data_IF_292635905618
#
_entry.id   IF_292635905618
#
_cell.length_a   1.000
_cell.length_b   1.000
_cell.length_c   1.000
_cell.angle_alpha   90.00
_cell.angle_beta   90.00
_cell.angle_gamma   90.00
#
_symmetry.space_group_name_H-M   'P 1'
#
loop_
_entity.id
_entity.type
_entity.pdbx_description
1 polymer ?
#
# COMPACT_ATOMS: atom_id res chain seq x y z
N UNK A 1 -6.19 -16.83 5.13
CA UNK A 1 -6.41 -15.88 4.35
C UNK A 1 -6.87 -14.49 5.48
N UNK A 2 -6.49 -13.69 5.82
CA UNK A 2 -7.41 -12.84 6.24
C UNK A 2 -7.63 -11.03 5.58
N UNK A 3 -8.49 -10.47 5.92
CA UNK A 3 -8.91 -9.52 5.10
C UNK A 3 -7.74 -8.55 5.12
N UNK A 4 -7.20 -8.36 6.50
CA UNK A 4 -6.05 -7.14 6.44
C UNK A 4 -5.02 -7.89 5.37
N UNK A 5 -4.51 -8.89 5.50
CA UNK A 5 -3.80 -9.47 4.37
C UNK A 5 -3.72 -9.17 2.64
N UNK A 6 -5.26 -9.49 3.03
CA UNK A 6 -5.69 -9.44 1.21
C UNK A 6 -5.54 -7.79 0.84
N UNK A 7 -6.04 -6.77 1.70
CA UNK A 7 -6.07 -5.45 1.75
C UNK A 7 -5.12 -4.92 1.51
N UNK A 8 -3.85 -5.39 2.12
CA UNK A 8 -1.96 -5.30 1.99
C UNK A 8 -1.82 -5.24 0.78
N UNK A 9 -1.89 -7.08 0.25
CA UNK A 9 -1.58 -6.82 -1.11
C UNK A 9 -2.16 -6.09 -2.49
N UNK A 10 -3.83 -5.62 -1.99
CA UNK A 10 -4.02 -4.89 -3.37
C UNK A 10 -3.98 -3.60 -2.94
N UNK A 11 -3.32 -3.15 -1.88
CA UNK A 11 -2.54 -1.78 -1.55
C UNK A 11 -1.27 -1.79 -2.49
N UNK A 12 -0.40 -3.18 -2.07
CA UNK A 12 0.81 -2.83 -2.59
C UNK A 12 0.93 -3.59 -3.84
N UNK A 13 -0.04 -3.95 -4.18
CA UNK A 13 -0.29 -4.43 -6.13
C UNK A 13 -0.55 -3.03 -6.76
N UNK A 14 -1.34 -2.16 -6.44
CA UNK A 14 -1.50 -0.61 -6.56
C UNK A 14 -0.46 0.26 -6.97
N UNK A 15 0.24 0.17 -6.03
CA UNK A 15 1.26 0.95 -5.76
C UNK A 15 2.89 0.69 -6.42
N UNK A 16 3.20 -0.85 -7.04
CA UNK A 16 3.90 -1.22 -7.79
C UNK A 16 3.65 -1.00 -8.84
N UNK A 17 2.38 -1.57 -9.45
CA UNK A 17 2.31 -1.29 -10.61
C UNK A 17 1.25 -0.41 -11.41
N UNK A 18 0.97 0.87 -10.67
CA UNK A 18 0.60 2.40 -11.50
C UNK A 18 -1.19 2.32 -11.17
N UNK A 19 -1.63 0.69 -10.95
CA UNK A 19 -2.73 0.58 -11.08
C UNK A 19 -4.07 1.10 -10.79
N UNK A 20 -4.97 1.41 -11.14
CA UNK A 20 -5.65 2.62 -10.74
C UNK A 20 -6.51 2.00 -9.01
N UNK A 21 -7.31 2.58 -8.15
CA UNK A 21 -7.73 1.66 -7.36
C UNK A 21 -9.56 1.24 -7.86
N UNK A 22 -9.53 1.85 -8.96
CA UNK A 22 -11.15 1.04 -8.89
C UNK A 22 -11.04 0.07 -9.96
N UNK A 23 -9.86 -1.03 -10.24
CA UNK A 23 -9.41 -2.09 -10.68
C UNK A 23 -10.12 -3.31 -9.72
N UNK A 24 -10.27 -2.69 -7.99
CA UNK A 24 -10.68 -3.50 -7.16
C UNK A 24 -12.53 -3.50 -7.25
N UNK A 25 -13.37 -2.79 -7.83
CA UNK A 25 -14.15 -2.68 -8.22
C UNK A 25 -14.72 -3.26 -8.83
N UNK A 26 -14.06 -3.96 -10.02
CA UNK A 26 -13.95 -4.80 -11.18
C UNK A 26 -14.82 -6.04 -10.78
N UNK A 27 -16.09 -6.10 -11.97
CA UNK A 27 -17.12 -7.56 -11.51
C UNK A 27 -15.99 -8.58 -11.62
N UNK A 28 -15.19 -8.89 -12.78
CA UNK A 28 -14.02 -10.05 -13.09
C UNK A 28 -13.27 -10.19 -11.90
N UNK A 29 -12.47 -9.07 -11.12
CA UNK A 29 -11.06 -9.32 -10.43
C UNK A 29 -12.66 -9.97 -9.10
N UNK A 30 -13.47 -9.61 -8.87
CA UNK A 30 -14.41 -9.84 -7.81
C UNK A 30 -14.95 -11.37 -7.55
N UNK A 31 -15.46 -12.19 -8.86
CA UNK A 31 -15.80 -13.24 -9.54
C UNK A 31 -14.87 -14.23 -9.26
N UNK A 32 -13.25 -13.59 -9.89
CA UNK A 32 -11.72 -14.26 -9.76
C UNK A 32 -11.61 -14.43 -7.83
N UNK A 33 -11.66 -13.58 -7.49
CA UNK A 33 -11.59 -13.68 -5.85
C UNK A 33 -12.64 -14.43 -5.28
N UNK A 34 -13.76 -14.46 -5.58
CA UNK A 34 -14.97 -15.68 -5.17
C UNK A 34 -14.45 -17.22 -5.78
N UNK A 35 -13.77 -17.31 -6.86
CA UNK A 35 -13.74 -18.18 -7.53
C UNK A 35 -12.77 -19.39 -6.86
N UNK A 36 -11.35 -18.57 -6.50
CA UNK A 36 -10.27 -18.61 -5.71
C UNK A 36 -10.53 -19.36 -4.38
N UNK A 37 -11.67 -18.11 -3.77
CA UNK A 37 -11.54 -18.63 -2.34
C UNK A 37 -13.09 -17.60 -2.02
N UNK A 38 -14.34 -18.64 -1.70
CA UNK A 38 -15.70 -18.76 -2.23
C UNK A 38 -15.48 -17.84 -0.38
N UNK A 39 -16.58 -16.78 -0.48
CA UNK A 39 -16.92 -15.86 0.81
C UNK A 39 -15.96 -15.41 1.26
N UNK A 40 -14.62 -14.69 0.54
CA UNK A 40 -13.60 -13.98 0.19
C UNK A 40 -14.22 -12.72 0.51
N UNK A 41 -14.09 -11.31 1.26
CA UNK A 41 -14.95 -10.17 0.97
C UNK A 41 -13.37 -9.47 -0.19
N UNK A 42 -13.42 -8.98 -0.85
CA UNK A 42 -12.71 -8.05 -1.83
C UNK A 42 -12.54 -6.58 -1.49
N UNK A 43 -11.89 -6.02 -1.51
CA UNK A 43 -11.90 -4.60 -0.59
C UNK A 43 -12.07 -3.49 -2.21
N UNK A 44 -13.01 -2.62 -1.52
CA UNK A 44 -13.13 -1.67 -2.47
C UNK A 44 -12.28 -0.43 -2.99
N UNK A 45 -12.46 -0.19 -3.65
CA UNK A 45 -11.37 1.17 -4.14
C UNK A 45 -11.12 1.93 -3.05
N UNK A 46 -12.14 2.24 -2.55
CA UNK A 46 -12.00 3.83 -1.39
C UNK A 46 -10.96 2.96 -0.38
N UNK A 47 -11.45 1.81 0.23
CA UNK A 47 -10.35 1.40 1.36
C UNK A 47 -8.90 0.98 0.72
N UNK A 48 -8.67 0.25 -0.17
CA UNK A 48 -7.50 0.39 -1.10
C UNK A 48 -6.68 1.30 -1.22
N UNK A 49 -7.55 2.72 -1.95
CA UNK A 49 -7.01 4.38 -1.47
C UNK A 49 -6.62 4.94 -0.42
N UNK A 50 -7.44 4.29 0.62
CA UNK A 50 -7.16 4.57 1.90
C UNK A 50 -5.76 4.27 2.72
N UNK A 51 -5.22 2.96 2.46
CA UNK A 51 -4.74 2.07 2.24
C UNK A 51 -2.89 2.33 2.20
N UNK A 52 -3.15 2.86 0.97
CA UNK A 52 -2.12 3.15 0.20
C UNK A 52 -1.63 4.87 0.43
N UNK A 53 -2.40 5.55 0.85
CA UNK A 53 -2.32 6.60 1.47
C UNK A 53 -1.32 6.22 2.87
N UNK A 54 -2.34 5.52 3.86
CA UNK A 54 -1.73 5.47 5.38
C UNK A 54 0.15 4.69 5.04
N UNK A 55 -0.06 3.63 3.99
CA UNK A 55 1.49 3.11 3.74
C UNK A 55 2.26 4.55 3.20
N UNK A 56 2.29 5.26 2.21
CA UNK A 56 2.67 6.29 2.44
C UNK A 56 3.29 7.19 2.98
N UNK A 57 2.00 7.75 3.82
CA UNK A 57 2.30 8.39 4.99
C UNK A 57 3.44 7.74 5.85
N UNK A 58 3.23 6.67 6.66
CA UNK A 58 4.34 5.70 7.74
C UNK A 58 5.36 5.41 6.95
N UNK A 59 5.67 5.25 5.73
CA UNK A 59 6.27 5.40 4.89
C UNK A 59 7.66 6.47 4.69
N UNK A 60 6.91 7.59 4.34
CA UNK A 60 7.75 8.98 4.10
C UNK A 60 8.39 9.51 5.51
N UNK A 61 7.69 8.61 6.74
CA UNK A 61 8.32 9.42 7.97
C UNK A 61 10.12 8.64 8.10
N UNK A 62 9.96 7.35 7.26
CA UNK A 62 11.27 6.37 7.74
C UNK A 62 12.37 7.50 6.53
N UNK A 63 11.74 7.48 5.45
CA UNK A 63 12.95 8.40 4.38
C UNK A 63 13.17 9.36 5.08
N UNK A 64 11.91 10.19 5.87
CA UNK A 64 12.34 11.98 6.20
C UNK A 64 13.33 11.49 7.16
N UNK A 65 13.18 9.93 7.94
CA UNK A 65 14.28 9.62 9.43
C UNK A 65 15.63 9.38 8.55
N UNK A 66 16.13 8.76 7.47
CA UNK A 66 17.05 8.66 6.52
C UNK A 66 17.66 9.93 6.15
N UNK A 67 17.33 10.62 5.88
CA UNK A 67 17.79 12.15 5.60
C UNK A 67 18.14 13.06 6.40
N UNK A 68 17.32 12.77 7.65
CA UNK A 68 17.42 13.67 8.95
C UNK A 68 18.99 13.80 9.43
N UNK A 69 19.13 12.01 9.74
CA UNK A 69 20.80 11.62 9.83
C UNK A 69 21.88 11.39 9.02
N UNK A 70 21.22 11.42 7.86
CA UNK A 70 22.39 11.97 6.69
C UNK A 70 22.99 13.04 7.26
N UNK A 71 22.20 14.04 7.01
CA UNK A 71 22.60 15.55 7.23
C UNK A 71 23.31 15.90 8.41
N UNK A 72 22.96 15.11 9.83
CA UNK A 72 23.61 15.58 10.63
C UNK A 72 24.74 15.04 10.72
N UNK A 73 24.66 13.67 10.48
CA UNK A 73 26.29 13.31 10.24
C UNK A 73 27.09 14.34 8.87
N UNK A 74 26.56 15.03 7.82
CA UNK A 74 27.79 15.47 7.41
C UNK A 74 27.48 16.79 8.10
N UNK A 75 26.45 17.58 8.30
CA UNK A 75 27.37 18.64 9.51
C UNK A 75 28.59 18.17 10.43
N UNK A 76 28.84 16.85 11.27
CA UNK A 76 29.86 16.48 12.37
C UNK A 76 30.98 16.57 11.78
N UNK A 77 30.88 15.75 10.21
CA UNK A 77 32.47 15.66 9.89
C UNK A 77 33.47 17.12 9.00
N UNK A 78 32.10 18.44 9.21
CA UNK A 78 32.43 19.32 8.42
C UNK A 78 32.61 20.68 9.69
N UNK A 79 32.89 20.61 11.25
CA UNK A 79 32.97 21.00 12.14
C UNK A 79 34.74 20.78 13.01
#
# INVERSE_FOLDING_TARGET
YTEARHRAICALRCAKNKRPFESQDDELYRLEVDLLRPGAVAPSSAVVRRDVGTLYNEYAKVVRYYFEVRFSLYQSEHE
#
